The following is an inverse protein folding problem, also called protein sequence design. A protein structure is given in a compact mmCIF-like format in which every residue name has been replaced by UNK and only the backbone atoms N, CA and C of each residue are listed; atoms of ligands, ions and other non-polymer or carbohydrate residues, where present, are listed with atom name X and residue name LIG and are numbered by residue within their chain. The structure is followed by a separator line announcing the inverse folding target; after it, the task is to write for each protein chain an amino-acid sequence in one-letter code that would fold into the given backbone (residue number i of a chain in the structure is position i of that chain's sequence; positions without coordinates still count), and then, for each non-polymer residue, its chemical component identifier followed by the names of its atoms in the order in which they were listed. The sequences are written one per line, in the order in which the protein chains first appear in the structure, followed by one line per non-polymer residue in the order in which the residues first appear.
data_IF_652536114747
#
_entry.id   IF_652536114747
#
_cell.length_a   1.000
_cell.length_b   1.000
_cell.length_c   1.000
_cell.angle_alpha   90.00
_cell.angle_beta   90.00
_cell.angle_gamma   90.00
#
_symmetry.space_group_name_H-M   'P 1'
#
loop_
_entity.id
_entity.type
_entity.pdbx_description
1 polymer ?
#
# COMPACT_ATOMS: atom_id res chain seq x y z
N UNK A 1 -9.28 8.49 22.25
CA UNK A 1 -7.57 8.36 21.90
C UNK A 1 -7.11 8.80 20.48
N UNK A 2 -6.14 10.45 19.80
CA UNK A 2 -5.87 10.38 18.48
C UNK A 2 -5.05 9.60 18.50
N UNK A 3 -5.12 8.92 17.45
CA UNK A 3 -4.15 7.59 16.71
C UNK A 3 -2.69 8.52 16.35
N UNK A 4 -1.58 8.20 16.18
CA UNK A 4 -0.76 9.19 15.78
C UNK A 4 -0.54 8.63 14.40
N UNK A 5 0.38 7.24 14.63
CA UNK A 5 0.82 6.35 13.38
C UNK A 5 0.70 4.91 13.27
N UNK A 6 0.38 4.68 12.38
CA UNK A 6 0.33 3.23 11.76
C UNK A 6 1.29 2.91 10.97
N UNK A 7 2.07 1.74 11.57
CA UNK A 7 2.86 1.00 10.66
C UNK A 7 2.39 0.09 9.82
N UNK A 8 2.68 -0.36 8.70
CA UNK A 8 2.08 -1.56 7.53
C UNK A 8 3.23 -2.20 6.99
N UNK A 9 3.62 -3.69 7.30
CA UNK A 9 4.26 -4.10 6.26
C UNK A 9 3.73 -5.40 5.59
N UNK A 10 3.49 -5.31 4.36
CA UNK A 10 2.31 -6.21 3.06
C UNK A 10 3.43 -6.65 2.19
N UNK A 11 3.50 -8.03 2.32
CA UNK A 11 3.77 -8.95 1.35
C UNK A 11 3.05 -9.73 0.35
N UNK A 12 2.99 -9.38 -1.08
CA UNK A 12 1.92 -9.59 -1.95
C UNK A 12 1.61 -10.53 -3.35
N UNK A 13 0.68 -10.45 -3.67
CA UNK A 13 0.86 -11.15 -5.27
C UNK A 13 0.15 -9.81 -6.04
N UNK A 14 0.87 -9.24 -7.21
CA UNK A 14 -0.13 -8.00 -7.65
C UNK A 14 -0.16 -9.05 -9.04
N UNK A 15 -1.02 -8.77 -9.47
CA UNK A 15 -1.03 -9.31 -11.15
C UNK A 15 -1.71 -8.04 -11.89
N UNK A 16 -0.81 -8.12 -13.31
CA UNK A 16 -1.04 -6.84 -14.35
C UNK A 16 -2.20 -7.36 -15.01
N UNK A 17 -2.95 -6.79 -15.43
CA UNK A 17 -4.25 -7.48 -16.50
C UNK A 17 -3.48 -6.47 -17.99
N UNK A 18 -2.48 -6.73 -18.05
CA UNK A 18 -1.50 -6.22 -19.31
C UNK A 18 -2.36 -7.03 -20.86
N UNK A 19 -3.54 -6.68 -20.89
CA UNK A 19 -3.94 -6.04 -22.24
C UNK A 19 -2.97 -4.97 -22.91
N UNK A 20 -1.57 -5.88 -23.24
CA UNK A 20 0.14 -5.45 -24.29
C UNK A 20 0.59 -4.28 -23.93
N UNK A 21 1.70 -4.06 -22.99
CA UNK A 21 2.15 -3.52 -23.87
C UNK A 21 2.56 -2.90 -25.25
N UNK A 22 1.64 -2.82 -25.73
CA UNK A 22 1.18 -2.14 -27.37
C UNK A 22 1.97 -0.79 -27.21
N UNK A 23 3.09 -0.62 -27.16
CA UNK A 23 4.29 0.88 -27.40
C UNK A 23 4.04 1.20 -28.74
N UNK A 24 4.15 1.92 -29.21
CA UNK A 24 4.35 2.32 -30.70
C UNK A 24 5.68 2.22 -31.13
N UNK A 25 5.84 1.31 -32.29
CA UNK A 25 7.03 0.71 -32.19
C UNK A 25 8.05 1.16 -33.02
N UNK A 26 8.01 2.88 -32.62
CA UNK A 26 9.07 3.94 -32.53
C UNK A 26 9.97 4.21 -31.58
N UNK A 27 10.41 3.59 -30.49
CA UNK A 27 11.18 3.89 -29.26
C UNK A 27 11.60 3.14 -28.19
N UNK A 28 12.30 2.36 -28.89
CA UNK A 28 13.08 0.98 -28.05
C UNK A 28 14.39 1.10 -27.58
N UNK A 29 14.67 2.86 -27.49
CA UNK A 29 16.01 3.23 -27.48
C UNK A 29 15.55 4.90 -26.67
N UNK A 30 15.03 5.04 -26.07
CA UNK A 30 14.30 6.51 -25.16
C UNK A 30 14.34 6.08 -23.63
N UNK A 31 14.27 7.07 -22.43
CA UNK A 31 14.14 6.60 -21.73
C UNK A 31 12.84 6.73 -20.80
N UNK A 32 12.29 6.39 -20.24
CA UNK A 32 10.25 5.72 -20.24
C UNK A 32 9.59 6.63 -20.30
N UNK A 33 10.22 8.13 -19.62
CA UNK A 33 9.56 9.66 -19.55
C UNK A 33 9.43 9.98 -20.76
N UNK A 34 9.93 9.43 -21.97
CA UNK A 34 10.18 9.88 -23.42
C UNK A 34 8.72 8.82 -24.04
N UNK A 35 8.21 7.85 -23.64
CA UNK A 35 7.75 6.97 -23.95
C UNK A 35 6.08 7.09 -23.63
N UNK A 36 4.88 7.21 -23.80
CA UNK A 36 3.86 7.15 -23.68
C UNK A 36 3.27 6.14 -24.25
N UNK A 37 1.94 5.99 -23.25
CA UNK A 37 1.40 4.61 -23.36
C UNK A 37 0.05 4.91 -24.27
N UNK A 38 -0.26 3.59 -24.94
CA UNK A 38 -1.29 3.92 -25.78
C UNK A 38 -2.46 4.08 -25.08
N UNK A 39 -2.99 4.64 -24.98
CA UNK A 39 -4.84 5.46 -24.17
C UNK A 39 -5.73 4.11 -24.88
N UNK A 40 -5.43 3.07 -24.33
CA UNK A 40 -6.75 2.20 -25.07
C UNK A 40 -7.78 2.37 -23.57
N UNK A 41 -9.08 2.19 -23.93
CA UNK A 41 -9.69 2.41 -23.13
C UNK A 41 -9.91 0.51 -21.95
N UNK A 42 -9.77 0.20 -20.80
CA UNK A 42 -9.59 -0.72 -20.30
C UNK A 42 -8.15 -0.94 -19.99
N UNK A 43 -7.09 -0.46 -20.92
CA UNK A 43 -5.85 -0.97 -20.55
C UNK A 43 -4.70 -0.70 -19.65
N UNK A 44 -3.60 -1.30 -18.78
CA UNK A 44 -2.97 -0.53 -18.16
C UNK A 44 -3.57 -0.69 -16.84
N UNK A 45 -4.38 -1.53 -16.34
CA UNK A 45 -4.77 -1.96 -15.13
C UNK A 45 -4.31 -2.80 -14.42
N UNK A 46 -3.94 -2.89 -13.01
CA UNK A 46 -3.45 -3.82 -12.20
C UNK A 46 -4.15 -4.57 -10.76
N UNK A 47 -4.49 -5.60 -10.48
CA UNK A 47 -4.76 -5.87 -9.64
C UNK A 47 -3.84 -6.33 -8.15
N UNK A 48 -3.36 -5.76 -7.37
CA UNK A 48 -2.80 -6.37 -6.30
C UNK A 48 -3.42 -7.03 -4.72
N UNK A 49 -3.26 -8.37 -4.30
CA UNK A 49 -3.13 -8.81 -3.15
C UNK A 49 -2.44 -8.80 -2.69
N UNK A 50 -2.81 -8.35 -1.28
CA UNK A 50 -1.56 -8.25 -0.18
C UNK A 50 -1.74 -8.97 1.28
N UNK A 51 -1.07 -9.59 1.96
CA UNK A 51 -1.01 -10.29 3.51
C UNK A 51 0.14 -9.58 4.21
N UNK A 52 -0.19 -9.42 5.56
CA UNK A 52 1.12 -8.85 6.06
C UNK A 52 0.97 -8.71 7.84
N UNK A 53 2.04 -8.16 8.45
CA UNK A 53 1.86 -7.78 9.41
C UNK A 53 2.10 -5.82 9.81
N UNK A 54 1.51 -5.50 10.84
CA UNK A 54 1.45 -4.18 11.14
C UNK A 54 1.00 -3.97 12.59
N UNK A 55 1.76 -2.43 13.08
CA UNK A 55 1.88 -2.10 14.58
C UNK A 55 1.63 -1.06 14.06
N UNK A 56 0.87 -0.55 15.52
CA UNK A 56 -0.13 0.68 15.86
C UNK A 56 0.85 1.49 16.55
N UNK A 57 1.61 2.71 16.22
CA UNK A 57 2.39 3.61 17.36
C UNK A 57 1.65 4.72 18.01
N UNK A 58 0.95 4.69 19.29
CA UNK A 58 0.33 5.32 20.06
C UNK A 58 1.40 5.94 21.44
N UNK A 59 0.91 6.99 22.00
CA UNK A 59 1.40 7.37 23.70
C UNK A 59 0.82 6.17 24.38
N UNK A 60 2.08 5.56 24.74
CA UNK A 60 1.58 4.07 25.42
C UNK A 60 1.87 2.88 25.20
N UNK A 61 1.26 2.90 24.24
CA UNK A 61 1.69 1.49 23.18
C UNK A 61 3.00 1.15 22.67
N UNK A 62 3.98 1.90 23.59
CA UNK A 62 5.61 1.84 23.38
C UNK A 62 5.88 1.44 24.56
N UNK A 63 5.42 0.94 24.94
CA UNK A 63 6.00 0.34 26.47
C UNK A 63 5.92 -1.44 26.08
N UNK A 64 5.09 -1.88 25.63
CA UNK A 64 5.42 -3.47 25.49
C UNK A 64 6.43 -3.33 23.69
N UNK A 65 7.12 -4.96 23.81
CA UNK A 65 7.94 -5.15 23.11
C UNK A 65 7.01 -4.82 21.04
N UNK A 66 8.48 -4.60 19.83
CA UNK A 66 7.11 -4.16 18.64
C UNK A 66 6.90 -5.51 18.55
N UNK A 67 7.28 -6.64 18.74
CA UNK A 67 6.56 -8.32 18.55
C UNK A 67 5.37 -8.62 19.01
N UNK A 68 5.01 -8.08 20.28
CA UNK A 68 3.70 -8.34 21.30
C UNK A 68 2.82 -7.13 20.12
N UNK A 69 2.92 -6.28 19.53
CA UNK A 69 2.12 -5.44 19.17
C UNK A 69 1.78 -5.27 17.34
N UNK A 70 2.60 -6.57 16.98
CA UNK A 70 2.18 -7.40 15.49
C UNK A 70 0.97 -7.78 15.18
N UNK A 71 0.51 -7.13 14.39
CA UNK A 71 -0.96 -7.61 14.13
C UNK A 71 -1.28 -7.69 12.55
N UNK A 72 -1.78 -8.87 12.17
CA UNK A 72 -2.28 -9.35 11.11
C UNK A 72 -2.96 -7.98 10.08
N UNK A 73 -2.61 -7.80 8.63
CA UNK A 73 -3.49 -6.74 7.81
C UNK A 73 -3.30 -7.91 6.86
N UNK A 74 -4.59 -7.58 5.69
CA UNK A 74 -4.97 -8.09 4.53
C UNK A 74 -4.92 -6.89 3.43
N UNK A 75 -4.92 -6.85 2.62
CA UNK A 75 -5.14 -5.68 1.52
C UNK A 75 -5.37 -6.30 -0.10
N UNK A 76 -6.67 -5.74 -0.75
CA UNK A 76 -6.72 -6.02 -1.93
C UNK A 76 -6.65 -4.92 -2.62
N UNK A 77 -6.16 -3.81 -3.64
CA UNK A 77 -6.50 -2.77 -4.68
C UNK A 77 -6.45 -3.00 -6.13
N UNK A 78 -7.37 -2.22 -6.52
CA UNK A 78 -6.88 -1.52 -8.20
C UNK A 78 -6.52 -0.90 -7.95
N UNK A 79 -5.27 -0.93 -9.37
CA UNK A 79 -4.63 0.63 -9.62
C UNK A 79 -4.71 0.67 -11.20
N UNK A 80 -4.18 1.60 -12.06
CA UNK A 80 -4.08 1.70 -13.44
C UNK A 80 -2.73 2.69 -13.62
N UNK A 81 -2.18 2.36 -14.13
CA UNK A 81 -0.45 2.93 -14.63
C UNK A 81 -1.16 3.85 -16.21
N UNK A 82 -0.98 5.10 -15.71
CA UNK A 82 -1.32 6.06 -16.89
C UNK A 82 -0.06 6.46 -17.49
N UNK A 83 1.17 6.48 -16.76
CA UNK A 83 2.47 6.32 -17.93
C UNK A 83 3.45 5.51 -17.56
N UNK A 84 4.46 5.09 -17.93
CA UNK A 84 5.43 4.35 -17.58
C UNK A 84 6.19 4.30 -16.42
N UNK A 85 5.88 5.45 -15.73
CA UNK A 85 6.96 5.73 -14.21
C UNK A 85 5.19 6.22 -13.58
N UNK A 86 4.10 6.40 -13.68
CA UNK A 86 3.80 6.51 -12.84
C UNK A 86 2.06 6.02 -12.67
N UNK A 87 1.45 5.51 -11.68
CA UNK A 87 0.25 5.00 -11.18
C UNK A 87 -0.90 5.54 -10.82
N UNK A 88 -2.02 5.27 -10.26
CA UNK A 88 -3.29 5.69 -9.53
C UNK A 88 -3.53 4.44 -8.80
N UNK A 89 -4.07 4.05 -7.55
CA UNK A 89 -4.14 2.51 -6.98
C UNK A 89 -5.38 3.32 -6.18
N UNK A 90 -6.28 2.43 -5.99
CA UNK A 90 -7.77 2.44 -4.99
C UNK A 90 -7.33 0.77 -4.02
N UNK A 91 -6.85 1.00 -2.72
CA UNK A 91 -6.41 0.42 -1.89
C UNK A 91 -7.42 0.03 -0.82
N UNK A 92 -8.34 -1.34 -0.57
CA UNK A 92 -8.48 -1.53 0.85
C UNK A 92 -7.83 -2.04 1.45
N UNK A 93 -7.77 -1.91 2.32
CA UNK A 93 -7.32 -2.51 3.54
C UNK A 93 -7.77 -3.06 5.17
N UNK A 94 -7.64 -4.20 5.93
CA UNK A 94 -8.36 -4.37 6.62
C UNK A 94 -7.30 -5.44 7.51
N UNK A 95 -7.47 -5.35 8.80
CA UNK A 95 -6.96 -6.18 9.98
C UNK A 95 -7.26 -5.98 11.06
N UNK A 96 -6.31 -6.61 11.86
CA UNK A 96 -6.64 -6.56 13.67
C UNK A 96 -5.57 -5.69 13.97
N UNK A 97 -5.75 -5.09 14.89
CA UNK A 97 -5.21 -3.67 15.99
C UNK A 97 -4.95 -3.93 16.68
N UNK A 98 -3.35 -4.24 17.57
CA UNK A 98 -3.34 -4.07 19.02
C UNK A 98 -3.24 -2.49 19.67
N UNK A 99 -4.22 -2.43 20.74
CA UNK A 99 -3.52 -1.25 21.32
C UNK A 99 -3.74 -1.65 23.04
N UNK A 100 -2.59 -1.21 23.95
CA UNK A 100 -2.62 -1.32 24.97
C UNK A 100 -3.32 0.04 26.43
N UNK A 101 -3.51 -0.46 27.10
CA UNK A 101 -4.01 0.60 28.20
C UNK A 101 -2.37 1.06 29.35
N UNK A 102 -2.64 2.48 29.23
CA UNK A 102 -1.48 2.97 29.42
C UNK A 102 -1.02 2.50 31.42
N UNK A 103 -2.53 2.24 32.51
CA UNK A 103 -2.40 1.88 33.73
C UNK A 103 -2.50 0.08 33.79
N UNK A 104 -3.42 -0.54 32.98
CA UNK A 104 -2.79 -2.21 33.00
C UNK A 104 -2.35 -3.20 32.58
N UNK A 105 -1.80 -2.37 31.12
CA UNK A 105 -0.95 -3.31 30.88
C UNK A 105 -2.17 -4.44 29.72
N UNK A 106 -3.21 -4.40 29.91
CA UNK A 106 -4.23 -4.81 29.14
C UNK A 106 -4.33 -5.35 27.61
N UNK A 107 -4.14 -5.61 26.63
CA UNK A 107 -3.98 -6.09 25.06
C UNK A 107 -5.34 -5.64 24.74
N UNK A 108 -6.06 -4.89 24.09
CA UNK A 108 -6.94 -4.58 23.79
C UNK A 108 -7.41 -4.90 22.17
N UNK A 109 -7.81 -5.99 21.51
CA UNK A 109 -7.67 -6.33 19.43
C UNK A 109 -8.90 -5.37 19.49
N UNK A 110 -8.78 -4.74 18.71
CA UNK A 110 -9.22 -4.15 17.48
C UNK A 110 -9.36 -4.69 15.94
N UNK A 111 -10.39 -4.34 15.32
CA UNK A 111 -10.30 -4.33 13.92
C UNK A 111 -10.21 -2.90 13.32
N UNK A 112 -9.71 -3.10 12.21
CA UNK A 112 -9.84 -1.77 11.07
C UNK A 112 -9.91 -1.75 9.88
N UNK A 113 -10.89 -1.32 9.31
CA UNK A 113 -10.75 -1.24 7.40
C UNK A 113 -10.66 -0.12 6.98
N UNK A 114 -9.61 -0.33 6.14
CA UNK A 114 -9.26 1.22 5.29
C UNK A 114 -9.54 1.35 3.62
N UNK A 115 -9.75 2.48 3.01
CA UNK A 115 -9.69 2.80 2.10
C UNK A 115 -8.69 3.82 1.62
N UNK A 116 -7.86 3.40 0.66
CA UNK A 116 -6.85 4.77 0.28
C UNK A 116 -6.77 4.71 -1.33
N UNK A 117 -6.12 5.65 -1.19
CA UNK A 117 -6.13 6.50 -2.69
C UNK A 117 -4.51 6.26 -2.89
N UNK A 118 -3.81 5.97 -3.65
CA UNK A 118 -2.29 6.06 -3.80
C UNK A 118 -2.28 6.85 -4.79
N UNK A 119 -1.12 7.50 -4.89
CA UNK A 119 0.10 7.91 -6.15
C UNK A 119 1.75 6.85 -6.18
N UNK A 120 1.85 6.04 -7.11
CA UNK A 120 2.62 5.50 -7.20
C UNK A 120 3.68 6.00 -8.31
N UNK A 121 5.08 5.90 -7.81
CA UNK A 121 5.71 6.26 -9.16
C UNK A 121 7.02 5.41 -9.25
N UNK A 122 7.00 5.41 -10.07
CA UNK A 122 8.23 3.80 -10.66
C UNK A 122 9.72 4.74 -10.93
N UNK A 123 10.16 4.97 -10.11
CA UNK A 123 12.08 5.53 -10.05
C UNK A 123 12.72 4.58 -11.00
N UNK A 124 12.70 3.52 -11.36
CA UNK A 124 13.43 2.53 -11.78
C UNK A 124 13.38 2.69 -13.06
N UNK A 125 12.06 2.68 -13.68
CA UNK A 125 11.73 3.06 -14.90
C UNK A 125 12.12 4.69 -15.47
N UNK A 126 11.75 5.52 -14.56
CA UNK A 126 12.17 6.85 -14.70
C UNK A 126 13.25 7.47 -15.33
N UNK A 127 14.40 7.06 -13.90
CA UNK A 127 15.92 7.09 -14.49
C UNK A 127 16.58 6.08 -15.97
N UNK A 128 16.00 4.83 -15.84
CA UNK A 128 16.85 4.08 -16.75
C UNK A 128 16.09 4.18 -17.84
N UNK A 129 16.80 3.41 -19.23
CA UNK A 129 16.32 3.38 -20.24
C UNK A 129 15.33 2.17 -20.20
N UNK A 130 14.30 2.13 -20.60
CA UNK A 130 12.98 0.55 -21.25
C UNK A 130 13.90 -0.51 -21.02
N UNK A 131 13.50 -1.62 -19.92
CA UNK A 131 14.41 -2.74 -20.43
C UNK A 131 13.42 -3.56 -19.81
N UNK A 132 12.68 -4.40 -20.98
CA UNK A 132 11.65 -5.51 -21.21
C UNK A 132 11.71 -6.87 -20.17
N UNK A 133 12.61 -7.19 -20.07
CA UNK A 133 13.19 -8.25 -18.93
C UNK A 133 13.98 -7.95 -17.54
N UNK A 134 13.39 -6.44 -17.00
CA UNK A 134 13.54 -5.94 -15.47
C UNK A 134 12.64 -6.57 -14.50
N UNK A 135 13.69 -7.19 -13.38
CA UNK A 135 13.01 -8.30 -13.22
C UNK A 135 13.05 -7.36 -11.65
N UNK A 136 12.77 -6.04 -11.08
CA UNK A 136 12.79 -5.36 -10.08
C UNK A 136 12.70 -3.39 -10.10
N UNK A 137 11.42 -3.30 -9.93
CA UNK A 137 11.24 -2.03 -8.95
C UNK A 137 11.04 -1.39 -8.27
N UNK A 138 11.59 0.01 -7.75
CA UNK A 138 11.34 0.75 -6.45
C UNK A 138 10.52 1.43 -6.83
N UNK A 139 8.95 1.28 -6.23
CA UNK A 139 7.86 2.38 -6.43
C UNK A 139 7.63 3.36 -4.90
N UNK A 140 7.88 4.14 -4.86
CA UNK A 140 7.42 5.16 -3.78
C UNK A 140 6.23 5.26 -3.98
N UNK A 141 5.24 5.32 -3.02
CA UNK A 141 4.23 6.23 -3.43
C UNK A 141 3.54 6.95 -1.60
N UNK A 142 2.43 7.79 -2.36
CA UNK A 142 1.78 8.57 -1.26
C UNK A 142 0.49 8.25 -1.42
N UNK A 143 -0.32 8.76 -0.39
CA UNK A 143 -1.97 8.50 -0.44
C UNK A 143 -2.57 9.20 0.65
N UNK A 144 -4.04 9.16 0.23
CA UNK A 144 -4.93 9.89 1.50
C UNK A 144 -6.01 8.69 1.33
N UNK A 145 -6.68 8.56 2.63
CA UNK A 145 -7.13 7.61 2.74
C UNK A 145 -8.40 8.15 3.99
N UNK A 146 -9.41 6.72 4.58
CA UNK A 146 -9.73 7.04 5.34
C UNK A 146 -9.85 5.85 5.88
N UNK A 147 -10.24 5.65 7.50
CA UNK A 147 -10.42 4.47 8.12
C UNK A 147 -11.19 4.00 9.15
N UNK A 148 -11.87 3.37 9.60
CA UNK A 148 -12.56 3.42 10.50
C UNK A 148 -12.50 2.01 11.30
N UNK A 149 -12.51 2.15 12.73
CA UNK A 149 -12.16 1.46 13.16
C UNK A 149 -13.67 0.95 13.96
N UNK A 150 -13.85 -0.82 14.70
CA UNK A 150 -14.77 -1.25 15.09
C UNK A 150 -14.28 -2.68 15.78
N UNK A 151 -15.75 -2.70 16.44
CA UNK A 151 -15.41 -4.43 17.42
C UNK A 151 -14.24 -4.33 18.69
N UNK A 152 -14.22 -3.27 19.42
CA UNK A 152 -13.18 -2.93 20.60
C UNK A 152 -13.23 -3.95 21.03
N UNK A 153 -12.06 -5.10 21.97
CA UNK A 153 -12.60 -5.61 23.13
C UNK A 153 -12.99 -4.85 24.30
N UNK A 154 -12.47 -3.49 24.57
CA UNK A 154 -13.44 -2.69 25.19
C UNK A 154 -14.57 -2.18 25.47
N UNK A 155 -15.44 -2.07 25.77
CA UNK A 155 -16.87 -1.61 25.61
C UNK A 155 -16.68 -0.23 25.46
N UNK A 156 -15.56 0.55 25.82
CA UNK A 156 -15.80 1.70 26.19
C UNK A 156 -14.96 2.61 24.93
N UNK A 157 -14.50 1.70 23.86
CA UNK A 157 -14.15 2.42 22.87
C UNK A 157 -14.91 2.82 21.86
N UNK A 158 -15.63 3.51 21.39
CA UNK A 158 -16.15 4.34 20.74
C UNK A 158 -15.56 3.94 19.15
N UNK A 159 -16.61 3.72 18.22
CA UNK A 159 -15.87 3.31 16.56
C UNK A 159 -15.30 4.85 16.29
N UNK A 160 -14.61 4.86 15.67
CA UNK A 160 -13.91 6.08 15.16
C UNK A 160 -13.30 6.00 13.83
N UNK A 161 -13.64 7.30 13.05
CA UNK A 161 -13.26 7.46 11.48
C UNK A 161 -11.99 8.37 11.58
N UNK A 162 -11.62 7.98 10.57
CA UNK A 162 -10.32 9.07 10.58
C UNK A 162 -9.65 9.19 9.30
N UNK A 163 -9.65 10.77 8.57
CA UNK A 163 -8.96 11.09 7.26
C UNK A 163 -7.58 10.46 7.49
N UNK A 164 -7.11 10.17 6.82
CA UNK A 164 -5.83 9.01 7.19
C UNK A 164 -4.86 9.98 5.68
N UNK A 165 -3.33 10.12 5.87
CA UNK A 165 -2.52 10.14 4.95
C UNK A 165 -0.95 9.34 5.22
N UNK A 166 -1.10 8.28 3.76
CA UNK A 166 -0.32 7.27 4.19
C UNK A 166 1.15 7.53 3.06
N UNK A 167 2.15 7.21 3.45
CA UNK A 167 3.11 6.84 2.65
C UNK A 167 4.06 5.87 2.51
N UNK A 168 5.10 5.02 1.56
CA UNK A 168 5.38 3.74 1.75
C UNK A 168 6.26 3.52 0.64
N UNK A 169 6.74 2.99 0.97
CA UNK A 169 7.55 1.84 -0.50
C UNK A 169 7.44 0.69 -1.55
N UNK A 170 7.16 0.49 -2.06
CA UNK A 170 6.65 -0.97 -2.53
C UNK A 170 8.17 -1.53 -4.02
N UNK A 171 8.29 -2.44 -3.57
CA UNK A 171 9.44 -3.30 -4.33
C UNK A 171 8.72 -4.52 -5.17
N UNK A 172 8.72 -4.18 -6.25
CA UNK A 172 7.85 -5.38 -7.08
C UNK A 172 9.15 -6.19 -7.93
N UNK A 173 9.13 -7.46 -8.04
CA UNK A 173 9.74 -8.66 -8.26
C UNK A 173 8.91 -9.56 -9.47
N UNK A 174 9.70 -9.24 -10.71
CA UNK A 174 8.64 -10.11 -11.66
C UNK A 174 8.94 -11.48 -11.85
N UNK A 175 8.30 -12.57 -11.68
CA UNK A 175 8.32 -13.65 -11.68
C UNK A 175 7.51 -14.48 -12.51
N UNK A 176 6.35 -13.92 -13.34
CA UNK A 176 5.63 -14.95 -14.13
C UNK A 176 5.39 -13.64 -15.14
N UNK A 177 4.60 -13.85 -16.37
CA UNK A 177 4.15 -13.09 -17.65
C UNK A 177 2.58 -12.83 -16.70
N UNK A 178 2.75 -11.67 -16.60
CA UNK A 178 1.67 -10.97 -15.71
C UNK A 178 1.45 -11.17 -13.95
N UNK A 179 2.32 -11.45 -13.87
CA UNK A 179 2.39 -11.83 -11.97
C UNK A 179 3.76 -11.53 -11.65
N UNK A 180 3.71 -10.64 -10.71
CA UNK A 180 4.85 -9.84 -10.24
C UNK A 180 4.59 -10.22 -8.62
N UNK A 181 5.85 -10.32 -7.75
CA UNK A 181 5.89 -10.44 -6.40
C UNK A 181 5.95 -8.98 -5.86
N UNK A 182 5.56 -8.82 -4.71
CA UNK A 182 5.84 -7.24 -4.00
C UNK A 182 5.95 -7.49 -2.62
N UNK A 183 6.32 -6.46 -2.35
CA UNK A 183 6.93 -5.90 -0.83
C UNK A 183 6.82 -4.81 -1.01
N UNK A 184 5.78 -4.46 0.38
CA UNK A 184 5.62 -2.77 0.37
C UNK A 184 5.59 -2.69 2.45
N UNK A 185 6.54 -1.43 2.19
CA UNK A 185 5.99 -1.06 3.88
C UNK A 185 5.83 0.60 3.93
N UNK A 186 4.38 0.71 4.02
CA UNK A 186 3.40 1.84 4.74
C UNK A 186 3.41 2.39 5.81
N UNK A 187 3.42 3.77 5.77
CA UNK A 187 3.11 4.20 7.29
C UNK A 187 1.93 4.83 6.81
N UNK A 188 0.89 4.73 7.99
CA UNK A 188 -0.20 5.81 7.56
C UNK A 188 -0.67 6.53 9.00
N UNK A 189 -0.88 8.12 8.94
CA UNK A 189 -0.80 8.76 10.10
C UNK A 189 -2.49 8.98 10.06
N UNK A 190 -3.39 8.66 11.02
CA UNK A 190 -4.88 8.71 11.02
C UNK A 190 -4.89 10.07 12.64
N UNK A 191 -5.19 11.09 11.97
CA UNK A 191 -5.86 12.77 12.68
C UNK A 191 -5.69 14.25 12.33
N UNK A 192 -6.15 13.43 10.92
CA UNK A 192 -6.33 14.91 9.86
C UNK A 192 -7.54 15.32 10.26
N UNK A 193 -8.46 15.12 11.56
CA UNK A 193 -9.96 15.73 11.86
C UNK A 193 -9.73 15.99 12.73
#
# INVERSE_FOLDING_TARGET
MKLKHTLLLLAGLSSFAAKAQTMQPSMTDAPAHRVAFEHKPGANYFITLGGGVGAMFLEGNNKPSLTDRLSWNASLAIGKWHNPYYATRLKLVGGEAFTYQNFTGLRNKNYFVGGHYDFLFDVVNYFSSYQQDRVFHLIPFVGVGYEYKFDHTDPKLTNTHHVTANAGLQLNFHVAPRVDLFLEGEASYSGLN
#
